data_IF_483563839922
#
_entry.id   IF_483563839922
#
_cell.length_a   1.000
_cell.length_b   1.000
_cell.length_c   1.000
_cell.angle_alpha   90.00
_cell.angle_beta   90.00
_cell.angle_gamma   90.00
#
_symmetry.space_group_name_H-M   'P 1'
#
loop_
_entity.id
_entity.type
_entity.pdbx_description
1 polymer ?
#
# COMPACT_ATOMS: atom_id res chain seq x y z
N UNK A 1 17.50 28.91 2.78
CA UNK A 1 17.05 27.73 3.61
C UNK A 1 15.48 27.48 3.57
N UNK A 2 14.31 26.68 2.74
CA UNK A 2 12.70 27.22 3.01
C UNK A 2 12.61 26.92 4.01
N UNK A 3 11.64 27.35 5.00
CA UNK A 3 11.31 26.85 6.07
C UNK A 3 10.22 26.30 5.85
N UNK A 4 10.62 24.33 6.16
CA UNK A 4 9.72 23.06 5.93
C UNK A 4 8.46 23.27 6.62
N UNK A 5 7.37 22.92 6.13
CA UNK A 5 6.41 23.19 7.21
C UNK A 5 6.85 22.15 8.26
N UNK A 6 6.48 22.39 9.30
CA UNK A 6 6.14 21.37 10.72
C UNK A 6 4.96 20.66 11.06
N UNK A 7 3.79 20.80 9.91
CA UNK A 7 2.84 20.31 9.65
C UNK A 7 2.55 18.97 9.56
N UNK A 8 2.61 17.86 9.84
CA UNK A 8 2.09 16.83 8.80
C UNK A 8 0.79 16.14 9.05
N UNK A 9 0.09 15.46 8.56
CA UNK A 9 -1.02 14.44 8.62
C UNK A 9 -0.37 12.44 9.44
N UNK A 10 -0.65 12.26 10.31
CA UNK A 10 -0.38 10.69 10.96
C UNK A 10 -0.72 9.84 9.73
N UNK A 11 0.26 8.94 9.80
CA UNK A 11 -0.28 8.20 8.07
C UNK A 11 -1.05 6.81 8.94
N UNK A 12 -1.09 6.63 10.54
CA UNK A 12 -1.65 5.86 11.09
C UNK A 12 -3.16 6.22 11.55
N UNK A 13 -3.79 7.45 11.92
CA UNK A 13 -4.58 7.78 12.08
C UNK A 13 -5.36 9.23 11.62
N UNK A 14 -4.91 9.77 10.64
CA UNK A 14 -4.65 11.10 10.33
C UNK A 14 -5.06 12.25 11.21
N UNK A 15 -4.88 12.45 12.15
CA UNK A 15 -4.29 13.60 12.93
C UNK A 15 -3.55 14.19 12.76
N UNK A 16 -3.60 15.72 12.29
CA UNK A 16 -3.09 16.90 12.11
C UNK A 16 -1.35 16.82 13.00
N UNK A 17 -0.52 16.80 12.94
CA UNK A 17 -0.16 16.70 13.60
C UNK A 17 1.17 18.01 13.27
N UNK A 18 1.65 18.35 14.51
CA UNK A 18 2.46 19.72 14.79
C UNK A 18 4.18 19.03 15.19
N UNK A 19 4.95 18.66 14.33
CA UNK A 19 5.94 17.48 14.53
C UNK A 19 6.75 17.94 15.88
N UNK A 20 6.72 19.22 16.18
CA UNK A 20 7.88 19.83 17.07
C UNK A 20 7.35 20.25 18.56
N UNK A 21 5.47 19.84 18.55
CA UNK A 21 5.00 19.78 19.80
C UNK A 21 5.03 18.20 20.07
N UNK A 22 5.27 17.33 19.31
CA UNK A 22 5.31 15.86 19.79
C UNK A 22 6.25 15.27 20.18
N UNK A 23 5.77 14.35 21.60
CA UNK A 23 6.87 13.85 22.26
C UNK A 23 7.97 12.68 21.81
N UNK A 24 8.75 12.47 22.23
CA UNK A 24 9.71 11.73 21.69
C UNK A 24 9.98 10.33 22.53
N UNK A 25 10.09 9.65 22.01
CA UNK A 25 9.86 7.90 22.04
C UNK A 25 11.10 7.25 22.04
N UNK A 26 11.62 6.06 22.73
CA UNK A 26 12.48 5.12 22.96
C UNK A 26 11.72 3.98 21.71
N UNK A 27 12.29 4.30 20.70
CA UNK A 27 11.64 2.44 20.36
C UNK A 27 12.80 1.40 19.84
N UNK A 28 14.44 1.73 20.45
CA UNK A 28 14.99 0.47 20.72
C UNK A 28 15.08 -0.47 21.46
N UNK A 29 14.62 -1.93 22.02
CA UNK A 29 15.33 -2.77 22.92
C UNK A 29 16.42 -2.97 22.99
N UNK A 30 16.82 -3.15 24.50
CA UNK A 30 18.10 -3.85 25.13
C UNK A 30 18.92 -4.59 23.99
N UNK A 31 19.82 -5.25 23.88
CA UNK A 31 20.43 -6.08 23.37
C UNK A 31 20.28 -7.30 24.09
N UNK A 32 20.29 -7.45 25.33
CA UNK A 32 19.99 -8.68 26.06
C UNK A 32 18.88 -9.33 26.42
N UNK A 33 17.87 -8.79 25.04
CA UNK A 33 16.47 -9.50 24.97
C UNK A 33 16.91 -9.57 23.32
N UNK A 34 17.15 -10.99 22.77
CA UNK A 34 17.28 -11.67 21.86
C UNK A 34 16.11 -10.83 20.58
N UNK A 35 17.00 -10.01 19.76
CA UNK A 35 16.71 -9.28 18.14
C UNK A 35 15.29 -9.12 18.22
N UNK A 36 14.49 -8.20 18.75
CA UNK A 36 13.36 -7.67 18.48
C UNK A 36 13.58 -6.28 18.47
N UNK A 37 13.40 -5.87 16.78
CA UNK A 37 13.33 -4.62 16.49
C UNK A 37 11.63 -4.26 16.88
N UNK A 38 10.97 -3.08 17.43
CA UNK A 38 10.06 -3.31 17.69
C UNK A 38 8.89 -2.70 16.91
N UNK A 39 7.97 -3.34 16.04
CA UNK A 39 7.43 -2.57 14.64
C UNK A 39 6.89 -1.23 15.37
N UNK A 40 6.28 -0.65 14.09
CA UNK A 40 5.51 0.58 14.20
C UNK A 40 3.71 0.41 14.50
N UNK A 41 3.66 -0.87 14.73
CA UNK A 41 2.65 -1.18 15.19
C UNK A 41 2.49 -2.71 16.81
N UNK A 42 3.37 -2.21 17.25
CA UNK A 42 3.45 -3.24 18.47
C UNK A 42 2.34 -3.07 19.55
N UNK A 43 1.23 -2.80 19.16
CA UNK A 43 0.18 -2.80 20.62
C UNK A 43 0.32 -4.00 21.17
N UNK A 44 0.71 -5.26 20.78
CA UNK A 44 0.49 -6.57 21.79
C UNK A 44 2.02 -6.78 22.29
N UNK A 45 2.99 -6.06 22.44
CA UNK A 45 3.79 -6.69 23.40
C UNK A 45 2.97 -6.18 24.68
N UNK A 46 3.25 -7.21 25.16
CA UNK A 46 2.67 -7.94 26.84
C UNK A 46 3.49 -6.59 27.53
N UNK A 47 3.25 -5.71 28.35
CA UNK A 47 3.10 -4.76 29.13
C UNK A 47 4.64 -4.35 30.27
N UNK A 48 5.77 -4.91 29.39
CA UNK A 48 6.96 -4.78 30.25
C UNK A 48 7.51 -3.05 29.44
N UNK A 49 7.49 -2.05 29.90
CA UNK A 49 8.32 -1.38 29.84
C UNK A 49 9.69 -1.66 30.09
N UNK A 50 10.18 -1.15 29.00
CA UNK A 50 11.66 -1.54 28.96
C UNK A 50 12.19 0.02 29.23
N UNK A 51 13.87 -0.54 29.81
CA UNK A 51 14.98 0.99 30.32
C UNK A 51 14.80 1.48 28.38
N UNK A 52 15.28 2.44 28.21
CA UNK A 52 15.95 2.98 27.33
C UNK A 52 17.71 2.62 27.27
N UNK A 53 17.87 2.00 25.86
CA UNK A 53 19.49 1.25 25.98
C UNK A 53 20.59 2.35 26.40
N UNK A 54 20.35 3.41 26.32
CA UNK A 54 21.82 4.44 26.71
C UNK A 54 21.35 4.69 28.31
N UNK A 55 20.35 4.27 28.96
CA UNK A 55 20.19 4.76 30.82
C UNK A 55 19.61 6.25 30.44
N UNK A 56 18.92 6.90 29.36
CA UNK A 56 18.36 7.77 29.63
C UNK A 56 17.30 7.74 30.57
N UNK A 57 17.24 8.49 31.17
CA UNK A 57 15.54 9.12 32.05
C UNK A 57 14.52 8.46 31.31
N UNK A 58 13.50 7.98 31.76
CA UNK A 58 11.96 7.94 31.37
C UNK A 58 11.36 8.70 31.86
N UNK A 59 10.31 9.25 30.72
CA UNK A 59 8.83 10.38 31.56
C UNK A 59 8.32 9.62 31.30
N UNK A 60 8.03 8.41 31.99
CA UNK A 60 6.70 7.61 31.84
C UNK A 60 6.49 7.16 30.24
N UNK A 61 5.57 6.45 29.69
CA UNK A 61 5.28 5.75 28.52
C UNK A 61 4.30 6.74 27.86
N UNK A 62 4.23 6.73 26.44
CA UNK A 62 3.20 6.74 25.95
C UNK A 62 2.81 5.33 24.69
N UNK A 63 1.96 4.74 24.85
CA UNK A 63 1.36 3.74 24.60
C UNK A 63 2.61 2.21 24.93
N UNK A 64 3.36 1.57 24.17
CA UNK A 64 4.22 0.42 24.62
C UNK A 64 5.45 1.58 24.55
N UNK A 65 5.60 2.73 24.25
CA UNK A 65 7.18 2.91 24.34
C UNK A 65 7.09 4.08 25.37
N UNK A 66 8.70 3.89 25.61
CA UNK A 66 9.03 4.93 26.91
C UNK A 66 9.87 6.39 26.65
N UNK A 67 9.10 7.30 27.28
CA UNK A 67 9.10 8.77 26.58
C UNK A 67 10.45 9.09 27.22
N UNK A 68 11.08 9.58 25.95
CA UNK A 68 12.01 10.51 26.11
C UNK A 68 12.23 11.53 26.47
N UNK A 69 11.31 12.42 25.89
CA UNK A 69 11.32 13.76 26.39
C UNK A 69 9.28 14.07 25.93
N UNK A 70 8.90 14.71 26.71
CA UNK A 70 7.85 15.25 26.85
C UNK A 70 7.33 15.87 25.37
N UNK A 71 5.78 16.05 25.63
CA UNK A 71 5.17 16.82 24.02
C UNK A 71 5.25 18.62 24.95
N UNK A 72 5.66 19.10 24.33
CA UNK A 72 5.55 20.49 24.18
C UNK A 72 4.41 21.35 24.04
N UNK A 73 3.61 21.39 24.46
CA UNK A 73 2.12 22.07 24.91
C UNK A 73 2.11 23.27 25.47
N UNK A 74 2.60 24.48 25.75
CA UNK A 74 2.52 25.46 26.47
C UNK A 74 2.31 26.62 25.28
N UNK A 75 1.16 27.31 25.37
CA UNK A 75 0.65 27.89 24.53
C UNK A 75 1.02 29.21 24.46
N UNK A 76 2.55 29.48 24.98
CA UNK A 76 3.50 31.06 25.08
C UNK A 76 4.21 30.85 23.92
N UNK A 77 4.64 29.37 23.40
CA UNK A 77 6.12 29.54 22.17
C UNK A 77 5.15 29.28 20.84
N UNK A 78 4.21 29.08 20.78
CA UNK A 78 3.78 29.15 19.17
C UNK A 78 4.22 29.91 18.57
N UNK A 79 4.35 31.29 18.93
CA UNK A 79 4.52 32.35 18.57
C UNK A 79 6.20 32.38 17.80
N UNK A 80 6.77 31.81 18.61
CA UNK A 80 8.49 31.88 18.60
C UNK A 80 9.45 30.54 17.93
N UNK A 81 8.88 29.44 17.41
CA UNK A 81 9.41 28.55 17.07
C UNK A 81 9.02 28.52 15.09
N UNK A 82 10.09 29.34 14.82
CA UNK A 82 10.50 29.57 13.23
C UNK A 82 11.81 29.75 13.05
N UNK A 83 12.46 28.77 13.67
CA UNK A 83 14.42 28.63 13.30
C UNK A 83 14.56 27.24 12.81
N UNK A 84 14.14 26.21 13.30
CA UNK A 84 14.83 24.77 12.44
C UNK A 84 14.06 23.49 13.39
N UNK A 85 13.13 22.33 12.99
CA UNK A 85 13.12 21.68 13.29
C UNK A 85 14.00 20.54 13.74
N UNK A 86 14.10 20.52 15.17
CA UNK A 86 15.42 19.70 15.36
C UNK A 86 15.22 18.13 15.55
N UNK A 87 16.49 17.52 14.80
CA UNK A 87 15.82 16.09 14.53
C UNK A 87 16.12 15.27 15.84
N UNK A 88 15.28 13.58 15.72
CA UNK A 88 15.24 13.37 17.24
C UNK A 88 16.70 13.02 17.53
N UNK A 89 17.94 12.55 16.60
CA UNK A 89 19.24 12.00 17.00
C UNK A 89 19.73 13.51 17.53
N UNK A 90 19.33 14.75 17.47
CA UNK A 90 19.90 15.58 18.06
C UNK A 90 19.52 15.84 19.22
N UNK A 91 18.73 15.12 19.98
CA UNK A 91 17.64 15.67 21.20
C UNK A 91 17.80 14.47 22.21
N UNK A 92 18.10 12.88 21.52
CA UNK A 92 18.36 12.19 22.23
C UNK A 92 19.19 10.83 21.64
N UNK A 93 19.64 9.94 22.57
CA UNK A 93 20.72 9.20 22.45
C UNK A 93 20.26 8.37 21.43
N UNK A 94 21.13 8.52 20.25
CA UNK A 94 20.83 7.54 19.20
C UNK A 94 20.64 6.22 19.10
N UNK A 95 21.25 5.21 20.42
CA UNK A 95 20.98 3.93 20.84
C UNK A 95 19.50 3.51 21.30
N UNK A 96 18.95 4.64 21.74
CA UNK A 96 17.66 4.77 22.04
C UNK A 96 16.56 4.97 20.51
N UNK A 97 17.12 4.92 19.20
CA UNK A 97 16.79 5.36 18.36
C UNK A 97 15.14 6.26 18.31
N UNK A 98 15.39 7.40 19.17
CA UNK A 98 14.36 8.27 19.10
C UNK A 98 13.62 8.10 18.22
N UNK A 99 11.97 8.41 18.44
CA UNK A 99 11.05 8.77 17.02
C UNK A 99 9.62 9.83 17.92
N UNK A 100 9.62 10.85 16.98
CA UNK A 100 8.41 11.37 17.09
C UNK A 100 6.93 10.11 17.24
N UNK A 101 6.48 10.47 18.52
CA UNK A 101 4.98 9.26 18.21
C UNK A 101 3.70 10.47 18.31
N UNK A 102 2.67 10.13 17.99
CA UNK A 102 1.31 10.43 17.59
C UNK A 102 0.56 10.83 18.76
N UNK A 103 0.10 11.79 19.44
CA UNK A 103 -0.40 11.26 20.90
C UNK A 103 -1.57 10.78 20.90
N UNK A 104 -2.11 11.27 19.65
CA UNK A 104 -3.60 10.00 19.35
C UNK A 104 -4.30 8.86 19.13
N UNK A 105 -3.04 8.09 18.31
CA UNK A 105 -3.03 6.68 17.94
C UNK A 105 -1.69 6.06 18.69
N UNK A 106 -0.81 7.01 19.68
CA UNK A 106 0.10 6.40 20.55
C UNK A 106 1.16 5.76 19.78
N UNK A 107 1.18 5.70 18.38
CA UNK A 107 2.15 5.34 17.47
C UNK A 107 3.26 5.70 17.28
N UNK A 108 4.19 5.19 17.56
CA UNK A 108 6.01 5.69 17.08
C UNK A 108 5.74 5.87 15.06
N UNK A 109 5.90 7.26 14.91
CA UNK A 109 6.18 7.88 13.39
C UNK A 109 7.45 7.94 13.10
N UNK A 110 7.79 7.14 11.67
CA UNK A 110 8.54 6.68 10.73
C UNK A 110 9.48 7.96 11.07
N UNK A 111 11.19 7.98 11.19
CA UNK A 111 12.12 9.47 10.61
C UNK A 111 11.77 10.33 9.51
N UNK A 112 11.68 9.81 8.42
CA UNK A 112 11.13 10.17 7.43
C UNK A 112 10.12 11.01 7.08
N UNK A 113 9.13 11.10 8.30
CA UNK A 113 7.98 11.85 8.21
C UNK A 113 8.86 13.14 8.69
N UNK A 114 9.65 13.53 9.76
CA UNK A 114 10.17 14.68 9.26
C UNK A 114 10.73 15.84 8.45
N UNK A 115 11.31 14.68 7.21
CA UNK A 115 10.82 14.96 6.65
C UNK A 115 10.71 15.29 5.20
N UNK A 116 9.79 14.53 4.90
CA UNK A 116 8.82 14.63 3.88
C UNK A 116 7.47 14.32 4.30
N UNK A 117 6.29 14.15 3.66
CA UNK A 117 4.68 13.85 3.67
C UNK A 117 4.72 12.54 3.33
N UNK A 118 3.49 11.79 3.92
CA UNK A 118 3.27 10.27 3.96
C UNK A 118 1.96 10.35 2.70
N UNK A 119 1.68 9.81 2.36
CA UNK A 119 0.77 9.24 1.44
C UNK A 119 0.16 7.97 1.36
N UNK A 120 -0.94 7.59 1.03
CA UNK A 120 -1.85 6.32 1.38
C UNK A 120 -2.06 5.49 0.45
N UNK A 121 -2.06 4.74 -0.01
CA UNK A 121 -2.09 3.80 -1.30
C UNK A 121 -2.88 2.49 -0.41
N UNK A 122 -3.93 2.59 -0.98
CA UNK A 122 -5.31 1.15 -0.81
C UNK A 122 -4.99 0.41 -1.46
N UNK A 123 -4.75 -1.26 -1.28
CA UNK A 123 -4.98 -2.38 -2.55
C UNK A 123 -6.05 -3.35 -1.54
N UNK A 124 -7.48 -2.87 -2.07
CA UNK A 124 -8.31 -4.30 -1.87
C UNK A 124 -8.97 -4.89 -2.97
N UNK A 125 -9.92 -5.65 -2.67
CA UNK A 125 -10.32 -6.33 -3.99
C UNK A 125 -10.89 -7.46 -2.78
N UNK A 126 -11.56 -8.89 -3.58
CA UNK A 126 -12.50 -9.88 -2.66
C UNK A 126 -10.84 -10.69 -2.20
N UNK A 127 -10.98 -11.77 -1.44
CA UNK A 127 -10.52 -13.19 -1.45
C UNK A 127 -9.82 -13.60 -2.43
N UNK A 128 -8.30 -13.80 -2.70
CA UNK A 128 -8.01 -14.77 -3.92
C UNK A 128 -8.18 -14.20 -5.00
N UNK A 129 -8.49 -12.59 -5.18
CA UNK A 129 -8.54 -12.11 -6.10
C UNK A 129 -6.73 -11.68 -6.26
N UNK A 130 -6.26 -12.24 -5.82
CA UNK A 130 -4.54 -11.78 -6.26
C UNK A 130 -3.95 -10.26 -5.56
N UNK A 131 -4.51 -9.94 -4.68
CA UNK A 131 -3.90 -8.81 -4.04
C UNK A 131 -2.47 -9.24 -3.47
N UNK A 132 -2.06 -10.06 -2.42
CA UNK A 132 -1.15 -10.55 -1.93
C UNK A 132 0.01 -10.87 -3.24
N UNK A 133 -0.08 -11.33 -4.06
CA UNK A 133 0.41 -12.01 -5.13
C UNK A 133 0.94 -10.04 -5.96
N UNK A 134 0.01 -9.88 -6.32
CA UNK A 134 -0.27 -7.94 -6.82
C UNK A 134 1.03 -7.63 -6.09
N UNK A 135 0.87 -7.47 -4.90
CA UNK A 135 1.84 -6.37 -3.62
C UNK A 135 3.56 -7.45 -3.71
N UNK A 136 3.22 -8.74 -4.17
CA UNK A 136 4.38 -9.54 -3.80
C UNK A 136 5.63 -9.49 -5.00
N UNK A 137 4.90 -9.24 -6.16
CA UNK A 137 5.00 -9.26 -7.48
C UNK A 137 5.30 -7.82 -8.00
N UNK A 138 4.35 -6.81 -7.48
CA UNK A 138 5.04 -5.27 -7.97
C UNK A 138 5.76 -4.35 -7.43
N UNK A 139 5.94 -4.74 -5.34
CA UNK A 139 6.94 -4.34 -4.99
C UNK A 139 8.24 -5.02 -5.11
N UNK A 140 8.03 -6.41 -5.28
CA UNK A 140 9.48 -6.69 -5.52
C UNK A 140 10.05 -6.51 -7.25
N UNK A 141 9.37 -5.95 -8.33
CA UNK A 141 9.65 -5.20 -9.30
C UNK A 141 10.00 -3.86 -9.19
N UNK A 142 9.34 -3.04 -8.29
CA UNK A 142 9.49 -1.86 -7.72
C UNK A 142 10.94 -1.71 -7.61
N UNK A 143 11.24 -2.63 -6.52
CA UNK A 143 12.08 -1.90 -5.45
C UNK A 143 14.24 -3.22 -5.95
N UNK A 144 13.84 -3.87 -6.69
CA UNK A 144 15.32 -5.42 -7.12
C UNK A 144 14.96 -4.77 -8.26
N UNK A 145 14.20 -4.41 -9.33
CA UNK A 145 14.54 -4.41 -10.65
C UNK A 145 14.39 -3.28 -11.57
N UNK A 146 14.37 -1.90 -10.94
CA UNK A 146 14.04 -0.89 -10.87
C UNK A 146 12.67 -0.17 -12.01
N UNK A 147 11.63 -1.41 -11.49
CA UNK A 147 10.86 -1.22 -12.83
C UNK A 147 9.42 -0.23 -12.79
N UNK A 148 10.22 1.04 -11.83
CA UNK A 148 8.96 2.08 -12.24
C UNK A 148 10.02 3.32 -13.40
N UNK A 149 11.48 3.03 -13.20
CA UNK A 149 12.07 4.25 -13.97
C UNK A 149 11.59 4.92 -15.08
N UNK A 150 11.14 3.55 -16.12
CA UNK A 150 10.67 4.13 -17.59
C UNK A 150 9.12 5.18 -17.21
N UNK A 151 8.57 4.98 -16.05
CA UNK A 151 7.34 5.36 -15.11
C UNK A 151 7.50 7.14 -15.14
N UNK A 152 8.54 6.96 -14.69
CA UNK A 152 9.32 8.62 -14.38
C UNK A 152 9.46 8.60 -12.65
N UNK A 153 9.49 7.55 -11.72
CA UNK A 153 10.01 7.46 -10.84
C UNK A 153 11.38 7.19 -10.83
N UNK A 154 12.20 8.08 -9.71
CA UNK A 154 13.60 7.97 -9.96
C UNK A 154 14.06 7.34 -8.23
N UNK A 155 12.81 7.19 -7.37
CA UNK A 155 13.11 6.28 -6.05
C UNK A 155 11.95 5.60 -5.95
N UNK A 156 12.37 4.03 -5.50
CA UNK A 156 11.41 3.25 -4.58
C UNK A 156 12.04 2.32 -3.66
N UNK A 157 12.13 3.18 -2.57
CA UNK A 157 12.99 1.92 -1.58
C UNK A 157 12.02 2.09 -0.59
N UNK A 158 12.18 0.37 -0.34
CA UNK A 158 11.32 0.24 1.18
C UNK A 158 12.19 0.97 2.37
N UNK A 159 11.33 1.18 3.31
CA UNK A 159 11.95 1.31 4.83
C UNK A 159 12.64 0.15 5.47
N UNK A 160 13.72 -0.17 6.45
CA UNK A 160 14.16 -1.29 6.85
C UNK A 160 13.41 -2.29 7.27
N UNK A 161 12.23 -2.04 8.10
CA UNK A 161 10.99 -3.02 8.38
C UNK A 161 10.43 -3.47 7.45
N UNK A 162 10.46 -2.70 6.24
CA UNK A 162 9.41 -2.81 5.29
C UNK A 162 10.41 -3.77 3.74
N UNK A 163 11.45 -3.61 4.18
CA UNK A 163 12.36 -4.18 3.11
C UNK A 163 12.73 -6.03 3.68
N UNK A 164 12.59 -6.41 5.31
CA UNK A 164 12.60 -7.42 5.75
C UNK A 164 11.39 -8.63 5.50
N UNK A 165 10.18 -7.16 5.67
CA UNK A 165 8.40 -8.04 5.41
C UNK A 165 8.65 -8.53 4.23
N UNK A 166 9.34 -7.64 3.00
CA UNK A 166 9.05 -8.10 1.59
C UNK A 166 10.02 -9.52 1.11
N UNK A 167 11.27 -9.24 2.01
CA UNK A 167 12.47 -10.46 1.88
C UNK A 167 11.47 -11.69 1.99
N UNK A 168 11.19 -11.72 3.44
CA UNK A 168 10.81 -12.76 3.87
C UNK A 168 9.27 -12.78 3.81
N UNK A 169 8.09 -12.36 3.74
CA UNK A 169 7.11 -12.64 3.44
C UNK A 169 6.12 -12.96 2.21
N UNK A 170 7.29 -12.63 0.99
CA UNK A 170 6.76 -12.37 -0.49
C UNK A 170 7.90 -12.69 -1.49
N UNK A 171 9.00 -12.34 -1.08
CA UNK A 171 10.03 -12.43 -2.29
C UNK A 171 10.39 -14.61 -2.03
N UNK A 172 10.63 -14.56 -0.55
CA UNK A 172 11.30 -15.82 -0.63
C UNK A 172 10.38 -16.65 -1.07
N UNK A 173 8.96 -16.84 -0.68
CA UNK A 173 8.07 -17.84 -0.64
C UNK A 173 7.94 -17.85 -2.23
N UNK A 174 7.65 -16.37 -3.03
CA UNK A 174 7.08 -16.51 -4.42
C UNK A 174 8.72 -16.71 -5.39
N UNK A 175 9.47 -16.27 -5.21
CA UNK A 175 10.31 -16.13 -6.27
C UNK A 175 11.75 -16.66 -5.94
N UNK A 176 11.61 -17.38 -4.65
CA UNK A 176 13.45 -18.04 -4.21
C UNK A 176 12.93 -19.93 -4.22
N UNK A 177 11.34 -20.25 -3.73
CA UNK A 177 11.23 -21.38 -3.30
C UNK A 177 9.77 -21.43 -3.95
N UNK A 178 9.32 -20.84 -4.87
CA UNK A 178 8.07 -21.26 -5.72
C UNK A 178 6.92 -21.65 -5.11
N UNK A 179 6.61 -21.09 -3.89
CA UNK A 179 5.14 -21.70 -3.10
C UNK A 179 4.29 -20.43 -3.64
N UNK A 180 3.38 -21.22 -3.05
CA UNK A 180 1.70 -20.32 -3.25
C UNK A 180 2.14 -19.52 -1.50
N UNK A 181 1.59 -18.57 -1.76
CA UNK A 181 1.59 -17.17 -0.31
C UNK A 181 0.45 -17.78 0.11
N UNK A 182 0.14 -18.10 1.56
CA UNK A 182 -0.53 -18.42 2.05
C UNK A 182 -1.82 -17.54 2.33
N UNK A 183 -2.65 -17.73 2.33
CA UNK A 183 -4.45 -16.85 2.54
C UNK A 183 -4.36 -16.04 2.89
N UNK A 184 -4.59 -14.65 3.31
CA UNK A 184 -4.21 -13.81 3.84
C UNK A 184 -5.59 -13.86 4.85
N UNK A 185 -5.11 -14.17 6.41
CA UNK A 185 -6.39 -13.87 7.60
C UNK A 185 -7.35 -12.71 7.68
N UNK A 186 -8.47 -13.07 7.87
CA UNK A 186 -8.97 -12.12 8.42
C UNK A 186 -9.06 -11.61 9.59
N UNK A 187 -8.51 -10.62 9.57
CA UNK A 187 -8.57 -9.99 11.05
C UNK A 187 -9.41 -8.88 11.40
N UNK A 188 -10.00 -8.47 12.60
CA UNK A 188 -10.39 -7.73 12.81
C UNK A 188 -9.93 -6.49 13.00
N UNK A 189 -8.81 -6.10 12.79
CA UNK A 189 -7.95 -4.90 12.81
C UNK A 189 -6.60 -5.26 12.14
N UNK A 190 -6.36 -4.03 11.54
CA UNK A 190 -5.09 -3.93 10.65
C UNK A 190 -3.82 -3.97 11.52
N UNK A 191 -3.53 -5.30 11.88
CA UNK A 191 -2.65 -5.52 13.04
C UNK A 191 -0.94 -6.20 12.11
N UNK A 192 -1.51 -5.97 10.75
CA UNK A 192 -0.20 -5.67 10.11
C UNK A 192 0.50 -4.27 9.89
N UNK A 193 1.61 -4.43 10.49
CA UNK A 193 2.78 -2.84 10.25
C UNK A 193 1.68 -3.21 8.22
N UNK A 194 2.07 -1.83 8.18
CA UNK A 194 2.01 -1.32 6.69
C UNK A 194 3.36 -1.07 6.43
N UNK A 195 3.07 -1.37 5.04
CA UNK A 195 4.72 -1.63 3.99
C UNK A 195 4.64 0.01 3.76
N UNK A 196 6.01 0.42 3.62
CA UNK A 196 6.18 1.78 3.84
C UNK A 196 7.52 1.77 2.76
N UNK A 197 7.35 2.76 1.86
CA UNK A 197 8.16 3.43 0.41
C UNK A 197 8.63 4.41 0.55
N UNK A 198 9.90 5.15 0.55
CA UNK A 198 10.55 6.10 0.13
C UNK A 198 10.28 6.36 -1.49
N UNK A 199 9.60 7.30 -1.89
CA UNK A 199 9.23 7.33 -2.89
C UNK A 199 10.13 9.15 -3.46
N UNK A 200 10.39 8.82 -5.12
CA UNK A 200 10.18 9.96 -5.64
C UNK A 200 10.36 10.15 -6.99
N UNK A 201 9.48 11.68 -6.95
CA UNK A 201 8.96 11.12 -8.55
C UNK A 201 9.70 12.19 -9.28
N UNK A 202 10.23 12.14 -10.82
CA UNK A 202 10.72 13.10 -11.26
C UNK A 202 10.41 14.69 -11.38
N UNK A 203 10.85 15.06 -10.70
CA UNK A 203 10.90 16.75 -10.28
C UNK A 203 9.80 17.18 -9.52
N UNK A 204 9.58 16.12 -8.29
CA UNK A 204 9.01 16.15 -7.45
C UNK A 204 10.05 16.01 -5.62
N UNK A 205 10.05 16.45 -4.82
CA UNK A 205 10.18 16.04 -3.53
C UNK A 205 9.99 14.87 -3.26
N UNK A 206 10.84 14.03 -2.41
CA UNK A 206 10.93 12.67 -2.01
C UNK A 206 9.12 12.56 -1.13
N UNK A 207 8.77 11.35 -1.08
CA UNK A 207 7.41 11.65 -0.36
C UNK A 207 7.19 9.66 0.41
N UNK A 208 6.49 9.70 1.64
CA UNK A 208 6.19 8.34 2.33
C UNK A 208 5.16 7.74 1.22
N UNK A 209 5.30 6.46 0.99
CA UNK A 209 4.01 5.93 0.57
C UNK A 209 3.66 4.73 1.28
N UNK A 210 2.40 5.19 1.75
CA UNK A 210 2.05 3.72 3.18
C UNK A 210 1.41 2.78 2.04
N UNK A 211 1.06 1.37 2.70
CA UNK A 211 -0.03 0.51 1.85
C UNK A 211 0.21 -0.49 3.09
N UNK A 212 -1.33 -1.40 2.89
CA UNK A 212 -1.44 -2.36 3.69
C UNK A 212 -1.71 -3.89 3.03
N UNK A 213 -1.61 -4.51 3.20
CA UNK A 213 -2.02 -6.01 2.76
C UNK A 213 -3.01 -6.44 3.85
N UNK A 214 -3.98 -6.13 3.42
CA UNK A 214 -5.64 -6.53 4.57
C UNK A 214 -7.16 -7.49 3.86
N UNK A 215 -7.18 -8.20 4.22
CA UNK A 215 -7.69 -9.29 3.82
C UNK A 215 -9.24 -8.97 3.00
N UNK A 216 -9.55 -9.34 2.06
CA UNK A 216 -10.78 -8.31 0.99
C UNK A 216 -12.07 -8.77 2.14
N UNK A 217 -12.41 -9.87 2.72
CA UNK A 217 -13.43 -10.40 3.44
C UNK A 217 -13.31 -9.57 4.55
N UNK A 218 -12.71 -9.05 5.08
CA UNK A 218 -12.25 -7.92 6.60
C UNK A 218 -13.07 -6.70 5.88
N UNK A 219 -13.08 -6.42 4.58
CA UNK A 219 -13.62 -5.39 4.24
C UNK A 219 -15.24 -5.53 3.77
N UNK A 220 -16.22 -6.83 3.85
CA UNK A 220 -17.39 -6.55 3.58
C UNK A 220 -18.33 -6.67 4.99
N UNK A 221 -18.01 -6.59 5.97
CA UNK A 221 -19.02 -6.36 7.23
C UNK A 221 -18.82 -4.59 7.16
N UNK A 222 -20.02 -4.27 7.50
CA UNK A 222 -20.20 -2.93 8.15
C UNK A 222 -19.45 -2.60 9.19
N UNK A 223 -19.42 -3.72 10.05
CA UNK A 223 -18.98 -3.31 11.61
C UNK A 223 -16.92 -3.49 11.70
N UNK A 224 -16.60 -4.63 10.67
CA UNK A 224 -15.19 -4.72 10.41
C UNK A 224 -14.64 -3.53 9.61
N UNK A 225 -15.60 -3.22 8.64
CA UNK A 225 -15.57 -1.83 7.82
C UNK A 225 -15.07 -0.39 8.62
N UNK A 226 -16.13 -0.11 9.51
CA UNK A 226 -15.46 0.97 10.25
C UNK A 226 -14.26 0.98 11.21
N UNK A 227 -13.72 0.10 11.62
CA UNK A 227 -12.39 0.00 12.14
C UNK A 227 -11.69 -0.31 11.25
N UNK A 228 -11.49 -1.40 10.11
CA UNK A 228 -10.78 -1.54 9.33
C UNK A 228 -10.29 -0.46 8.28
N UNK A 229 -11.46 0.09 7.28
CA UNK A 229 -11.53 0.91 6.92
C UNK A 229 -10.70 2.35 7.07
N UNK A 230 -10.70 2.58 8.00
CA UNK A 230 -9.96 3.95 8.47
C UNK A 230 -8.71 4.47 7.54
N UNK A 231 -8.56 3.59 6.82
CA UNK A 231 -7.25 4.04 5.87
C UNK A 231 -8.09 3.86 4.60
N UNK A 232 -8.96 3.59 4.14
CA UNK A 232 -10.01 4.07 3.14
C UNK A 232 -10.19 5.34 3.02
N UNK A 233 -10.56 5.98 4.18
CA UNK A 233 -11.50 7.02 4.65
C UNK A 233 -9.89 8.26 4.33
N UNK A 234 -8.73 7.96 4.49
CA UNK A 234 -7.49 8.87 3.84
C UNK A 234 -6.73 8.57 2.86
N UNK A 235 -7.00 7.52 2.20
CA UNK A 235 -6.37 6.85 1.21
C UNK A 235 -6.22 7.99 0.24
N UNK A 236 -5.17 8.04 -0.45
CA UNK A 236 -4.68 9.02 -1.93
C UNK A 236 -4.64 8.46 -3.15
N UNK A 237 -4.57 7.48 -3.49
CA UNK A 237 -5.43 6.64 -3.93
C UNK A 237 -5.99 5.17 -3.88
N UNK A 238 -6.38 4.20 -4.73
CA UNK A 238 -7.17 3.20 -4.42
C UNK A 238 -6.74 2.02 -5.25
N UNK A 239 -6.06 0.84 -5.70
CA UNK A 239 -6.21 -0.23 -6.25
C UNK A 239 -7.02 -1.18 -6.27
N UNK A 240 -8.38 -1.40 -6.50
CA UNK A 240 -9.24 -2.13 -6.60
C UNK A 240 -8.93 -4.02 -7.44
N UNK A 241 -8.33 -5.20 -7.20
CA UNK A 241 -8.14 -5.78 -7.51
C UNK A 241 -9.37 -6.61 -7.71
N UNK A 242 -9.79 -7.09 -9.59
CA UNK A 242 -10.93 -7.83 -9.88
C UNK A 242 -10.43 -9.34 -10.32
N UNK A 243 -10.99 -10.23 -9.70
CA UNK A 243 -10.41 -11.54 -9.69
C UNK A 243 -11.25 -11.69 -11.40
N UNK A 244 -10.92 -12.08 -12.60
CA UNK A 244 -11.75 -12.51 -13.60
C UNK A 244 -12.39 -13.59 -13.56
N UNK A 245 -12.20 -14.46 -12.69
CA UNK A 245 -12.65 -15.20 -12.20
C UNK A 245 -14.51 -15.20 -11.64
N UNK A 246 -14.72 -13.64 -11.09
CA UNK A 246 -15.78 -13.43 -10.42
C UNK A 246 -16.75 -13.06 -11.94
N UNK A 247 -16.10 -13.37 -13.36
CA UNK A 247 -17.58 -13.13 -14.20
C UNK A 247 -17.67 -14.02 -15.06
N UNK A 248 -19.00 -14.23 -14.99
CA UNK A 248 -19.47 -15.36 -15.42
C UNK A 248 -19.50 -16.04 -16.55
N UNK A 249 -18.77 -15.02 -17.44
CA UNK A 249 -17.90 -15.24 -19.27
C UNK A 249 -17.03 -15.97 -18.77
N UNK A 250 -15.99 -15.78 -18.52
CA UNK A 250 -14.48 -15.80 -18.21
C UNK A 250 -14.78 -17.57 -17.61
N UNK A 251 -15.43 -17.72 -16.57
CA UNK A 251 -15.66 -18.78 -16.22
C UNK A 251 -16.14 -20.21 -16.51
N UNK A 252 -17.59 -19.70 -17.07
CA UNK A 252 -17.73 -20.48 -18.03
C UNK A 252 -17.26 -21.22 -19.19
N UNK A 253 -16.11 -20.01 -19.69
CA UNK A 253 -15.51 -20.50 -21.14
C UNK A 253 -14.00 -21.31 -20.81
N UNK A 254 -13.44 -21.75 -19.55
CA UNK A 254 -12.58 -22.01 -18.93
C UNK A 254 -13.07 -23.37 -18.70
N UNK A 255 -11.55 -24.17 -18.22
CA UNK A 255 -12.27 -26.48 -18.15
C UNK A 255 -12.44 -26.03 -16.57
N UNK A 256 -13.46 -26.91 -15.66
CA UNK A 256 -13.02 -26.94 -14.47
C UNK A 256 -11.64 -26.95 -13.72
N UNK A 257 -11.29 -27.91 -14.10
CA UNK A 257 -9.61 -27.60 -13.48
C UNK A 257 -8.67 -26.74 -13.60
N UNK A 258 -8.91 -25.67 -14.77
CA UNK A 258 -8.14 -24.55 -14.73
C UNK A 258 -8.79 -23.64 -14.17
N UNK A 259 -10.33 -23.39 -13.36
CA UNK A 259 -10.68 -22.64 -12.78
C UNK A 259 -10.84 -23.19 -11.37
N UNK A 260 -10.33 -24.43 -10.54
CA UNK A 260 -9.92 -24.25 -9.56
C UNK A 260 -8.22 -24.14 -9.10
N UNK A 261 -7.12 -24.64 -10.18
CA UNK A 261 -6.05 -24.24 -10.14
C UNK A 261 -5.62 -22.76 -10.24
N UNK A 262 -6.79 -21.68 -10.62
CA UNK A 262 -6.77 -20.56 -10.48
C UNK A 262 -6.79 -20.24 -9.32
N UNK A 263 -7.63 -20.79 -8.17
CA UNK A 263 -7.61 -20.52 -6.85
C UNK A 263 -9.81 -20.21 -7.33
N UNK A 264 -10.26 -20.03 -7.97
CA UNK A 264 -12.00 -20.70 -8.29
C UNK A 264 -12.14 -20.96 -7.11
N UNK A 265 -14.10 -21.09 -7.19
CA UNK A 265 -14.67 -21.81 -5.94
C UNK A 265 -15.62 -20.65 -5.50
N UNK A 266 -16.65 -21.37 -5.34
CA UNK A 266 -17.89 -20.45 -4.07
C UNK A 266 -17.30 -19.21 -3.85
N UNK A 267 -18.04 -17.94 -3.93
CA UNK A 267 -18.35 -16.54 -3.35
C UNK A 267 -19.09 -16.36 -2.46
N UNK A 268 -19.17 -16.27 -1.43
CA UNK A 268 -20.08 -15.67 -0.74
C UNK A 268 -20.41 -13.81 -1.03
N UNK A 269 -19.42 -13.70 -2.16
CA UNK A 269 -19.69 -12.01 -2.12
C UNK A 269 -19.11 -11.95 -3.60
N UNK A 270 -19.90 -11.09 -4.70
CA UNK A 270 -19.90 -10.73 -5.81
C UNK A 270 -18.63 -9.41 -5.65
N UNK A 271 -17.78 -9.08 -6.55
CA UNK A 271 -16.13 -8.02 -6.18
C UNK A 271 -17.15 -6.27 -6.39
N UNK A 272 -18.60 -6.59 -7.17
CA UNK A 272 -19.06 -5.25 -7.84
C UNK A 272 -19.81 -4.75 -6.61
N UNK A 273 -20.34 -5.28 -5.34
CA UNK A 273 -20.61 -5.22 -4.32
C UNK A 273 -19.83 -4.79 -3.43
N UNK A 274 -18.58 -5.61 -3.34
CA UNK A 274 -17.43 -4.91 -2.52
C UNK A 274 -17.03 -3.53 -2.92
N UNK A 275 -16.59 -3.76 -3.95
CA UNK A 275 -16.48 -2.15 -4.98
C UNK A 275 -17.45 -0.74 -4.61
N UNK A 276 -18.36 -1.15 -4.70
CA UNK A 276 -19.88 -0.34 -4.19
C UNK A 276 -19.83 -0.20 -2.61
N UNK A 277 -19.38 -0.70 -1.79
CA UNK A 277 -19.22 -1.12 -0.65
C UNK A 277 -17.62 0.05 0.02
N UNK A 278 -17.01 0.29 -0.70
CA UNK A 278 -15.68 0.52 -0.67
C UNK A 278 -15.64 2.19 -1.16
N UNK A 279 -16.12 2.28 -2.25
CA UNK A 279 -16.17 4.05 -2.91
C UNK A 279 -17.26 4.62 -1.68
N UNK A 280 -18.44 4.20 -0.81
CA UNK A 280 -19.25 4.71 0.13
C UNK A 280 -18.03 5.28 1.15
N UNK A 281 -16.72 4.68 1.32
CA UNK A 281 -15.91 4.95 2.20
C UNK A 281 -14.61 6.20 1.85
N UNK A 282 -14.76 6.00 0.51
CA UNK A 282 -13.38 6.69 0.20
C UNK A 282 -13.73 8.51 0.16
N UNK A 283 -13.38 9.33 0.32
CA UNK A 283 -13.24 10.73 0.56
C UNK A 283 -14.20 11.28 -0.39
N UNK A 284 -15.06 11.96 -0.03
CA UNK A 284 -16.19 12.43 -1.08
C UNK A 284 -15.64 13.24 -2.12
N UNK A 285 -15.73 13.92 -2.90
CA UNK A 285 -15.37 15.16 -3.79
C UNK A 285 -15.92 16.12 -3.35
N UNK A 286 -15.10 16.95 -2.59
CA UNK A 286 -15.39 18.83 -1.69
C UNK A 286 -14.68 19.11 -0.80
N UNK A 287 -13.51 18.37 -0.40
CA UNK A 287 -13.29 18.67 1.28
C UNK A 287 -11.35 18.83 1.00
N UNK A 288 -11.01 17.87 -0.33
CA UNK A 288 -9.69 17.78 -0.55
C UNK A 288 -9.61 16.64 -1.15
N UNK A 289 -8.38 16.80 -2.34
CA UNK A 289 -8.44 16.21 -3.74
C UNK A 289 -9.17 14.62 -3.70
N UNK A 290 -9.63 14.26 -4.72
CA UNK A 290 -10.08 12.95 -4.95
C UNK A 290 -9.48 12.23 -5.31
N UNK A 291 -9.06 11.08 -4.61
CA UNK A 291 -8.28 10.03 -4.98
C UNK A 291 -8.44 8.93 -6.38
N UNK A 292 -7.66 8.45 -6.99
CA UNK A 292 -7.83 7.79 -7.75
C UNK A 292 -8.05 6.66 -7.90
N UNK A 293 -8.81 5.85 -8.92
CA UNK A 293 -9.06 4.64 -8.84
C UNK A 293 -8.96 3.62 -9.58
N UNK A 294 -7.74 2.94 -9.46
CA UNK A 294 -7.52 1.81 -10.69
C UNK A 294 -8.46 0.58 -10.51
N UNK A 295 -8.99 0.12 -11.24
CA UNK A 295 -9.19 -1.07 -11.51
C UNK A 295 -8.64 -1.99 -12.37
N UNK A 296 -8.10 -3.17 -11.44
CA UNK A 296 -7.09 -4.10 -12.22
C UNK A 296 -7.34 -4.83 -11.80
N UNK A 297 -7.61 -5.81 -13.18
CA UNK A 297 -7.77 -7.28 -13.70
C UNK A 297 -6.71 -8.30 -13.34
N UNK A 298 -6.19 -8.94 -12.70
CA UNK A 298 -4.99 -9.48 -11.63
C UNK A 298 -4.37 -10.76 -12.48
N UNK A 299 -5.70 -11.34 -13.51
CA UNK A 299 -4.95 -13.00 -13.84
C UNK A 299 -5.52 -12.83 -15.81
N UNK A 300 -5.07 -11.77 -15.97
CA UNK A 300 -5.61 -11.32 -17.76
C UNK A 300 -5.22 -12.61 -18.43
N UNK A 301 -4.21 -13.27 -18.14
CA UNK A 301 -3.87 -14.41 -18.92
C UNK A 301 -4.86 -15.97 -18.92
N UNK A 302 -5.62 -15.76 -17.80
CA UNK A 302 -7.18 -16.11 -17.84
C UNK A 302 -7.91 -15.87 -19.10
N UNK A 303 -8.00 -14.49 -19.57
CA UNK A 303 -8.83 -14.14 -20.62
C UNK A 303 -8.09 -14.34 -21.35
N UNK A 304 -7.29 -14.05 -21.75
CA UNK A 304 -6.35 -14.30 -23.16
C UNK A 304 -7.16 -16.04 -23.74
N UNK A 305 -7.30 -16.95 -21.96
CA UNK A 305 -7.54 -18.12 -22.55
C UNK A 305 -8.82 -18.71 -22.46
N UNK A 306 -9.73 -17.89 -21.90
CA UNK A 306 -11.26 -17.90 -21.99
C UNK A 306 -11.63 -17.74 -23.69
N UNK A 307 -11.05 -16.41 -23.85
CA UNK A 307 -11.67 -15.83 -25.12
C UNK A 307 -10.83 -16.49 -26.67
N UNK A 308 -9.53 -17.15 -26.06
CA UNK A 308 -8.82 -17.66 -27.71
C UNK A 308 -8.51 -16.59 -28.06
N UNK A 309 -8.31 -14.45 -27.50
CA UNK A 309 -7.87 -13.85 -28.23
C UNK A 309 -6.67 -13.03 -27.55
N UNK A 310 -5.67 -12.25 -28.60
CA UNK A 310 -4.66 -12.03 -28.03
C UNK A 310 -5.10 -10.46 -27.66
N UNK A 311 -4.54 -9.85 -26.37
CA UNK A 311 -5.25 -8.26 -26.36
C UNK A 311 -3.81 -7.51 -26.35
N UNK A 312 -3.90 -6.14 -26.06
CA UNK A 312 -2.62 -5.20 -26.15
C UNK A 312 -2.11 -5.70 -24.58
N UNK A 313 -3.01 -5.91 -23.76
CA UNK A 313 -2.54 -6.34 -22.23
C UNK A 313 -2.10 -7.56 -21.98
N UNK A 314 -1.46 -8.78 -23.00
CA UNK A 314 -1.47 -9.84 -23.21
C UNK A 314 0.48 -9.77 -23.53
N UNK A 315 1.05 -8.69 -23.79
CA UNK A 315 2.00 -8.36 -24.67
C UNK A 315 2.68 -7.34 -22.71
N UNK A 316 4.17 -7.17 -22.75
CA UNK A 316 4.84 -5.81 -21.63
C UNK A 316 4.17 -4.79 -22.43
N UNK A 317 4.59 -3.74 -21.85
CA UNK A 317 4.25 -2.18 -22.01
C UNK A 317 5.21 -2.02 -23.63
N UNK A 318 4.35 -1.45 -24.46
CA UNK A 318 5.08 -0.88 -25.43
C UNK A 318 6.33 0.62 -25.37
N UNK A 319 7.22 -0.06 -25.85
CA UNK A 319 8.29 1.13 -25.28
C UNK A 319 7.90 2.42 -25.77
N UNK A 320 8.27 3.80 -25.09
CA UNK A 320 7.91 4.77 -25.50
C UNK A 320 7.27 5.85 -24.34
N UNK A 321 5.84 6.78 -24.59
CA UNK A 321 4.86 7.22 -23.88
C UNK A 321 4.48 5.99 -23.14
N UNK A 322 4.59 5.25 -22.07
CA UNK A 322 3.76 4.94 -20.98
C UNK A 322 2.47 5.06 -20.79
N UNK A 323 2.32 6.28 -21.18
CA UNK A 323 0.83 6.93 -20.63
C UNK A 323 -0.15 6.74 -21.74
N UNK A 324 0.06 6.70 -22.94
CA UNK A 324 -0.65 6.12 -24.23
C UNK A 324 -0.97 5.13 -24.05
N UNK A 325 0.02 4.19 -23.67
CA UNK A 325 -0.06 2.90 -24.29
C UNK A 325 -1.30 2.00 -22.65
N UNK A 326 -0.83 2.81 -21.54
CA UNK A 326 -1.84 2.58 -20.40
C UNK A 326 -3.48 2.94 -20.89
N UNK A 327 -3.45 3.86 -21.68
CA UNK A 327 -4.42 4.56 -21.49
C UNK A 327 -5.19 3.65 -23.19
N UNK A 328 -4.30 3.28 -23.85
CA UNK A 328 -4.85 2.02 -24.91
C UNK A 328 -5.57 0.93 -24.40
N UNK A 329 -4.92 0.76 -23.16
CA UNK A 329 -5.46 -0.76 -22.47
C UNK A 329 -6.34 -0.42 -21.44
N UNK A 330 -6.90 0.69 -21.15
CA UNK A 330 -8.19 1.33 -19.94
C UNK A 330 -8.95 1.01 -21.23
N UNK A 331 -8.96 1.72 -22.61
CA UNK A 331 -9.79 1.62 -23.51
C UNK A 331 -10.72 0.25 -24.04
N UNK A 332 -9.16 -0.71 -23.91
CA UNK A 332 -9.65 -2.06 -24.46
C UNK A 332 -10.46 -2.68 -23.52
N UNK A 333 -10.08 -3.03 -22.15
CA UNK A 333 -10.41 -3.64 -21.05
C UNK A 333 -11.73 -2.97 -21.10
N UNK A 334 -12.30 -1.59 -21.30
CA UNK A 334 -13.58 -1.26 -20.55
C UNK A 334 -14.41 -2.08 -21.96
N UNK A 335 -14.17 -1.64 -23.45
CA UNK A 335 -14.62 -2.95 -24.53
C UNK A 335 -15.01 -4.29 -24.14
N UNK A 336 -13.89 -4.75 -23.38
CA UNK A 336 -14.30 -6.18 -23.29
C UNK A 336 -14.74 -6.25 -21.61
N UNK A 337 -14.90 -5.78 -21.10
CA UNK A 337 -15.79 -5.68 -19.94
C UNK A 337 -17.08 -5.40 -20.68
N UNK A 338 -17.67 -4.80 -21.39
CA UNK A 338 -18.67 -4.39 -21.96
C UNK A 338 -19.27 -5.57 -22.58
N UNK A 339 -18.09 -6.08 -23.45
CA UNK A 339 -18.90 -7.58 -24.08
C UNK A 339 -18.91 -8.55 -23.21
N UNK A 340 -18.40 -8.78 -22.26
CA UNK A 340 -18.60 -9.83 -20.93
C UNK A 340 -19.95 -9.62 -20.08
N UNK A 341 -20.62 -8.27 -20.57
CA UNK A 341 -21.83 -8.46 -19.52
C UNK A 341 -21.28 -7.62 -18.05
N UNK A 342 -20.59 -6.78 -18.26
CA UNK A 342 -19.87 -6.30 -16.31
C UNK A 342 -20.14 -4.94 -16.27
N UNK A 343 -21.39 -4.70 -16.90
CA UNK A 343 -21.82 -3.19 -17.46
C UNK A 343 -22.09 -2.28 -15.96
N UNK A 344 -22.29 -3.50 -14.94
CA UNK A 344 -22.58 -2.98 -13.40
C UNK A 344 -21.25 -2.39 -12.85
N UNK A 345 -20.19 -3.38 -13.16
CA UNK A 345 -18.45 -3.16 -12.62
C UNK A 345 -18.23 -1.36 -13.16
N UNK A 346 -18.57 -1.50 -14.49
CA UNK A 346 -18.05 0.01 -15.89
C UNK A 346 -18.91 0.79 -14.51
N UNK A 347 -20.01 1.39 -14.61
CA UNK A 347 -21.28 1.78 -14.21
C UNK A 347 -20.83 2.19 -12.72
N UNK A 348 -20.05 2.01 -11.66
CA UNK A 348 -19.94 1.91 -10.79
C UNK A 348 -18.36 2.76 -10.56
N UNK A 349 -17.53 2.03 -11.41
CA UNK A 349 -16.20 2.55 -11.57
C UNK A 349 -16.39 3.69 -12.54
N UNK A 350 -17.16 4.41 -13.12
CA UNK A 350 -17.05 5.46 -13.93
C UNK A 350 -17.96 6.85 -13.57
N UNK A 351 -18.77 6.26 -12.34
CA UNK A 351 -19.26 6.80 -11.59
C UNK A 351 -18.64 7.93 -10.98
N UNK A 352 -17.34 7.17 -10.73
CA UNK A 352 -16.24 7.47 -9.81
C UNK A 352 -15.35 8.68 -10.48
N UNK A 353 -14.94 10.07 -10.02
CA UNK A 353 -14.14 11.02 -10.74
C UNK A 353 -12.89 10.84 -11.44
N UNK A 354 -12.40 9.28 -10.70
CA UNK A 354 -10.96 9.44 -11.51
C UNK A 354 -10.85 7.74 -11.54
N UNK A 355 -11.20 7.65 -12.53
CA UNK A 355 -10.65 5.98 -12.60
C UNK A 355 -10.50 5.63 -13.63
N UNK A 356 -9.33 4.23 -13.91
CA UNK A 356 -7.94 4.02 -14.66
C UNK A 356 -9.02 2.30 -14.78
N UNK A 357 -8.85 1.82 -15.59
CA UNK A 357 -9.21 0.06 -16.10
C UNK A 357 -7.56 -0.45 -16.42
N UNK A 358 -6.92 -1.36 -15.29
CA UNK A 358 -5.59 -2.08 -15.85
C UNK A 358 -5.69 -3.56 -15.87
N UNK A 359 -5.08 -4.50 -16.60
CA UNK A 359 -4.85 -5.80 -17.15
C UNK A 359 -3.70 -6.13 -16.60
N UNK A 360 -3.49 -7.39 -15.52
CA UNK A 360 -2.19 -7.57 -15.37
C UNK A 360 -2.20 -9.00 -15.27
N UNK A 361 -0.92 -9.99 -15.55
CA UNK A 361 -1.17 -11.09 -14.84
C UNK A 361 -0.17 -11.11 -13.78
N UNK A 362 -0.56 -11.07 -12.41
CA UNK A 362 0.45 -11.50 -11.35
C UNK A 362 1.36 -11.91 -10.84
N UNK A 363 1.43 -13.54 -11.83
CA UNK A 363 2.11 -14.42 -11.79
C UNK A 363 3.01 -15.20 -13.36
N UNK A 364 2.40 -14.37 -14.29
CA UNK A 364 2.66 -14.91 -15.69
C UNK A 364 1.84 -15.94 -16.12
N UNK A 365 1.96 -16.41 -17.38
CA UNK A 365 1.56 -17.17 -17.99
C UNK A 365 1.75 -18.55 -17.42
N UNK A 366 1.25 -19.35 -17.52
CA UNK A 366 1.43 -20.89 -16.85
C UNK A 366 2.44 -21.58 -17.45
N UNK A 367 2.70 -21.50 -19.14
CA UNK A 367 3.57 -22.00 -19.57
C UNK A 367 4.72 -21.46 -19.57
N UNK A 368 5.08 -19.76 -19.23
CA UNK A 368 6.07 -18.89 -19.23
C UNK A 368 6.65 -19.25 -17.59
N UNK A 369 5.85 -19.72 -16.83
CA UNK A 369 6.23 -20.28 -15.53
C UNK A 369 6.65 -22.14 -15.34
N UNK A 370 5.83 -22.18 -16.25
CA UNK A 370 6.38 -23.95 -16.18
C UNK A 370 8.07 -24.04 -16.75
N UNK A 371 7.92 -22.98 -17.80
CA UNK A 371 9.84 -22.93 -18.79
C UNK A 371 10.47 -21.86 -17.60
N UNK A 372 9.82 -21.47 -16.45
CA UNK A 372 10.95 -20.50 -15.86
C UNK A 372 10.82 -21.89 -14.33
N UNK A 373 10.31 -23.06 -14.15
CA UNK A 373 10.39 -23.80 -13.03
C UNK A 373 9.33 -23.67 -12.05
N UNK A 374 8.71 -23.17 -12.29
CA UNK A 374 7.60 -22.30 -11.28
C UNK A 374 7.38 -21.17 -11.09
N UNK A 375 8.75 -20.31 -11.17
CA UNK A 375 9.23 -18.76 -10.75
C UNK A 375 8.11 -18.18 -11.87
N UNK A 376 7.64 -16.98 -10.83
CA UNK A 376 6.75 -16.05 -11.65
C UNK A 376 7.20 -15.08 -12.24
N UNK A 377 6.50 -15.14 -13.50
CA UNK A 377 6.51 -13.99 -14.89
C UNK A 377 5.58 -13.01 -15.10
N UNK A 378 5.88 -11.73 -13.68
CA UNK A 378 4.48 -10.95 -13.68
C UNK A 378 4.59 -9.93 -15.23
N UNK A 379 3.49 -10.09 -15.92
CA UNK A 379 3.34 -9.12 -16.83
C UNK A 379 1.99 -7.73 -16.31
N UNK A 380 2.74 -6.61 -16.62
CA UNK A 380 2.51 -5.12 -16.76
C UNK A 380 1.80 -5.04 -15.26
N UNK A 381 2.49 -5.77 -13.95
CA UNK A 381 1.68 -5.71 -12.81
C UNK A 381 2.34 -3.89 -12.45
N UNK A 382 3.07 -3.64 -13.13
CA UNK A 382 4.02 -1.91 -12.46
C UNK A 382 2.78 -1.06 -13.29
N UNK A 383 1.72 -1.21 -14.29
CA UNK A 383 1.03 0.33 -14.57
C UNK A 383 -0.20 0.78 -13.78
N UNK A 384 -0.64 -0.32 -12.83
CA UNK A 384 -1.59 0.08 -11.97
C UNK A 384 -1.11 1.19 -10.97
N UNK A 385 0.38 0.88 -10.46
CA UNK A 385 0.91 1.25 -9.44
C UNK A 385 1.56 2.75 -9.55
N UNK A 386 2.25 2.84 -11.00
CA UNK A 386 2.08 3.50 -11.96
C UNK A 386 1.13 4.56 -12.46
N UNK A 387 0.29 4.36 -12.61
CA UNK A 387 -1.11 5.57 -12.83
C UNK A 387 -1.23 6.03 -11.45
N UNK A 388 -1.70 5.22 -10.35
CA UNK A 388 -1.56 5.67 -8.94
C UNK A 388 -0.76 6.69 -7.99
N UNK A 389 0.76 6.36 -8.65
CA UNK A 389 1.78 7.18 -8.36
C UNK A 389 1.78 8.68 -9.25
N UNK A 390 1.62 8.37 -10.56
CA UNK A 390 1.39 9.62 -11.31
C UNK A 390 0.40 10.63 -11.03
N UNK A 391 -0.62 9.98 -10.71
CA UNK A 391 -2.13 10.54 -9.76
C UNK A 391 -2.15 11.23 -8.67
N UNK A 392 -1.36 10.91 -7.70
CA UNK A 392 -1.21 11.55 -6.68
C UNK A 392 0.40 12.60 -6.56
N UNK A 393 0.63 12.88 -8.03
CA UNK A 393 1.50 14.27 -8.06
C UNK A 393 0.85 15.26 -7.41
N UNK A 394 -0.06 16.07 -7.60
CA UNK A 394 -0.60 17.10 -7.48
C UNK A 394 -0.53 17.16 -6.35
N UNK A 395 -0.31 16.24 -5.36
CA UNK A 395 -0.82 15.88 -3.33
C UNK A 395 1.21 15.98 -3.25
N UNK A 396 2.17 16.24 -4.05
CA UNK A 396 3.48 16.19 -3.24
C UNK A 396 3.88 17.71 -3.63
N UNK A 397 4.81 18.57 -3.06
CA UNK A 397 5.39 19.63 -3.82
C UNK A 397 6.53 19.23 -4.22
N UNK A 398 6.33 20.32 -5.68
CA UNK A 398 8.05 20.33 -6.18
C UNK A 398 9.17 20.70 -5.78
N UNK A 399 10.03 20.21 -6.44
CA UNK A 399 11.65 20.47 -5.73
C UNK A 399 11.92 21.46 -5.24
#
# INVERSE_FOLDING_TARGET
>A
MATRSVKRVCPYCGTILLLEALPLVCTARGLDSAVAQVTWDDTDASSSVWDPPSGAPSHGTLGAFPVLREANLTGSKVVKAMTRLQHPSEVADPRDMPRRACTACLKALPEELDECDALLLAVVGLNRAGKTYFLGSSLNGATRFDGLADYGVELFEPLEETASVLHKNYYQPLFHRHERLPITPVMDHVERPPLVFRVKLTGLRPFLLFTHDISGEALVSNQTRHVTASFLRRANAMIFITDPLDVEYIEWNLAPEEVEEAGGGLRDLNQTALLEALLRELPTPGGGKTPHLAVALSKSDLIEKATGRKYRFSEPPSPGDWRDDVRQVNEEIRELLTEMGESKLLRLSDGYPRTSFHAMSVLGRESDRERRHGRPVPLRVMDPLATVLEAMRPMVGAE
#
